data_IF_870024235359
#
_entry.id   IF_870024235359
#
_cell.length_a   1.000
_cell.length_b   1.000
_cell.length_c   1.000
_cell.angle_alpha   90.00
_cell.angle_beta   90.00
_cell.angle_gamma   90.00
#
_symmetry.space_group_name_H-M   'P 1'
#
loop_
_entity.id
_entity.type
_entity.pdbx_description
1 polymer ?
#
# COMPACT_ATOMS: atom_id res chain seq x y z
N UNK A 1 17.15 11.23 -7.41
CA UNK A 1 16.69 10.09 -8.56
C UNK A 1 15.44 9.76 -8.44
N UNK A 2 14.44 9.75 -9.32
CA UNK A 2 13.04 9.90 -9.24
C UNK A 2 12.14 9.22 -8.14
N UNK A 3 11.35 10.03 -7.20
CA UNK A 3 10.98 9.27 -6.35
C UNK A 3 9.63 8.04 -6.95
N UNK A 4 9.29 8.53 -7.64
CA UNK A 4 8.74 6.87 -8.09
C UNK A 4 9.21 5.80 -8.51
N UNK A 5 10.57 5.69 -9.30
CA UNK A 5 11.76 4.61 -9.51
C UNK A 5 12.17 4.14 -8.19
N UNK A 6 12.73 4.67 -7.18
CA UNK A 6 13.13 4.44 -5.97
C UNK A 6 11.76 4.07 -4.99
N UNK A 7 10.54 3.94 -5.54
CA UNK A 7 9.46 3.34 -4.53
C UNK A 7 9.52 2.17 -5.49
N UNK A 8 9.22 2.14 -6.84
CA UNK A 8 9.18 0.94 -7.65
C UNK A 8 10.45 -0.19 -7.05
N UNK A 9 11.75 0.45 -7.52
CA UNK A 9 12.92 -0.72 -7.40
C UNK A 9 12.64 -0.94 -5.77
N UNK A 10 11.92 -0.75 -4.27
CA UNK A 10 12.50 -1.18 -3.73
C UNK A 10 10.94 -1.54 -2.90
N UNK A 11 9.84 -1.88 -3.50
CA UNK A 11 9.01 -2.82 -3.69
C UNK A 11 9.13 -4.19 -4.56
N UNK A 12 10.20 -3.95 -5.38
CA UNK A 12 10.69 -5.05 -6.63
C UNK A 12 11.49 -5.87 -5.71
N UNK A 13 11.97 -5.42 -4.48
CA UNK A 13 13.19 -6.22 -3.85
C UNK A 13 12.91 -6.85 -2.78
N UNK A 14 11.27 -6.87 -2.70
CA UNK A 14 10.66 -7.39 -1.75
C UNK A 14 9.87 -8.70 -2.31
N UNK A 15 10.34 -9.86 -1.73
CA UNK A 15 10.01 -10.95 -2.19
C UNK A 15 8.35 -11.41 -2.28
N UNK A 16 7.55 -10.61 -2.69
CA UNK A 16 6.07 -10.75 -2.47
C UNK A 16 5.64 -12.32 -2.98
N UNK A 17 6.20 -12.58 -2.89
CA UNK A 17 5.51 -14.54 -3.77
C UNK A 17 3.88 -14.93 -2.96
N UNK A 18 2.57 -14.96 -4.11
CA UNK A 18 1.63 -15.23 -3.82
C UNK A 18 1.61 -16.32 -2.41
N UNK A 19 1.11 -16.38 -0.98
CA UNK A 19 0.16 -14.71 -1.02
C UNK A 19 1.22 -14.33 0.04
N UNK A 20 2.57 -14.04 0.07
CA UNK A 20 2.89 -13.18 1.18
C UNK A 20 3.22 -11.82 0.65
N UNK A 21 3.08 -10.67 1.47
CA UNK A 21 3.25 -9.24 0.90
C UNK A 21 4.74 -8.61 1.15
N UNK A 22 5.58 -9.68 1.99
CA UNK A 22 7.08 -9.34 2.56
C UNK A 22 7.08 -8.14 2.64
N UNK A 23 6.11 -7.27 3.66
CA UNK A 23 6.43 -5.69 3.05
C UNK A 23 6.13 -4.79 2.98
N UNK A 24 5.40 -4.72 1.29
CA UNK A 24 5.01 -4.28 0.86
C UNK A 24 4.20 -3.49 1.06
N UNK A 25 2.73 -3.95 1.64
CA UNK A 25 1.91 -2.93 1.88
C UNK A 25 2.18 -2.28 3.30
N UNK A 26 2.94 -2.73 4.47
CA UNK A 26 3.78 -1.87 5.38
C UNK A 26 4.14 -0.73 5.24
N UNK A 27 4.98 -0.43 3.82
CA UNK A 27 5.99 0.30 3.40
C UNK A 27 4.73 1.24 3.15
N UNK A 28 3.74 1.07 2.35
CA UNK A 28 3.15 1.93 1.45
C UNK A 28 2.28 2.68 2.30
N UNK A 29 1.75 1.89 3.01
CA UNK A 29 1.34 2.33 4.50
C UNK A 29 1.50 3.76 5.20
N UNK A 30 2.94 3.01 5.54
CA UNK A 30 3.85 4.49 6.59
C UNK A 30 3.89 5.53 6.11
N UNK A 31 4.21 5.53 4.32
CA UNK A 31 3.96 6.93 3.32
C UNK A 31 2.92 7.61 3.42
N UNK A 32 1.67 6.60 2.80
CA UNK A 32 0.60 7.47 2.68
C UNK A 32 -0.32 8.12 4.56
N UNK A 33 0.22 7.01 4.68
CA UNK A 33 -0.13 7.56 6.43
C UNK A 33 0.86 9.36 7.09
N UNK A 34 1.82 9.37 6.65
CA UNK A 34 3.01 10.21 6.81
C UNK A 34 2.51 11.43 6.10
N UNK A 35 1.68 11.21 4.76
CA UNK A 35 1.02 12.57 3.84
C UNK A 35 -0.84 12.65 4.22
N UNK A 36 -1.39 12.23 5.45
CA UNK A 36 -2.57 12.48 5.86
C UNK A 36 -3.30 11.40 5.52
N UNK A 37 -3.31 10.22 5.39
CA UNK A 37 -3.89 9.04 4.25
C UNK A 37 -4.46 8.59 6.20
N UNK A 38 -5.28 7.48 6.12
CA UNK A 38 -5.73 6.88 6.94
C UNK A 38 -5.57 5.53 6.45
N UNK A 39 -4.70 4.52 7.22
CA UNK A 39 -4.39 2.77 6.54
C UNK A 39 -5.29 2.37 7.55
N UNK A 40 -5.95 1.50 6.97
CA UNK A 40 -7.00 0.61 7.42
C UNK A 40 -6.32 -1.10 7.19
N UNK A 41 -5.76 -1.65 7.80
CA UNK A 41 -5.71 -3.08 7.65
C UNK A 41 -6.56 -4.38 7.63
N UNK A 42 -6.64 -4.79 6.28
CA UNK A 42 -8.10 -5.87 6.49
C UNK A 42 -7.02 -7.55 5.87
N UNK A 43 -6.82 -8.12 6.42
CA UNK A 43 -6.16 -9.55 6.83
C UNK A 43 -7.22 -10.55 6.56
N UNK A 44 -7.64 -11.08 5.79
CA UNK A 44 -8.55 -12.34 5.43
C UNK A 44 -7.64 -13.70 5.37
N UNK A 45 -7.52 -14.34 6.03
CA UNK A 45 -6.84 -16.03 5.92
C UNK A 45 -5.14 -15.53 5.67
N UNK A 46 -4.69 -16.00 4.92
CA UNK A 46 -3.29 -16.04 4.60
C UNK A 46 -3.24 -14.47 3.93
N UNK A 47 -4.19 -14.08 2.97
CA UNK A 47 -4.04 -12.67 1.95
C UNK A 47 -3.99 -11.40 3.21
N UNK A 48 -3.03 -10.73 2.78
CA UNK A 48 -3.29 -9.55 3.37
C UNK A 48 -3.38 -8.17 2.73
N UNK A 49 -4.24 -7.50 2.81
CA UNK A 49 -4.82 -6.00 2.28
C UNK A 49 -5.18 -5.01 3.21
N UNK A 50 -5.03 -3.67 2.66
CA UNK A 50 -4.87 -2.40 2.77
C UNK A 50 -6.13 -1.90 2.44
N UNK A 51 -6.65 -0.69 3.03
CA UNK A 51 -7.63 0.20 2.84
C UNK A 51 -7.06 1.73 3.56
N UNK A 52 -6.60 2.20 2.37
CA UNK A 52 -5.59 3.85 2.45
C UNK A 52 -6.99 4.83 2.01
N UNK A 53 -7.32 5.84 2.83
CA UNK A 53 -8.08 7.00 2.69
C UNK A 53 -7.91 8.47 2.67
N UNK A 54 -8.37 9.40 2.36
CA UNK A 54 -8.02 10.92 2.28
C UNK A 54 -9.11 11.64 2.22
N UNK A 55 -9.97 12.10 3.17
CA UNK A 55 -10.67 12.90 2.73
C UNK A 55 -12.23 12.40 3.45
N UNK A 56 -13.18 12.71 3.92
CA UNK A 56 -14.23 12.20 4.43
C UNK A 56 -15.40 12.35 3.57
N UNK A 57 -15.09 13.03 2.56
CA UNK A 57 -16.31 13.34 1.54
C UNK A 57 -16.40 12.72 0.23
N UNK A 58 -17.57 12.36 -0.69
CA UNK A 58 -17.42 12.01 -2.17
C UNK A 58 -17.00 13.62 -3.14
N UNK A 59 -17.00 13.09 -4.31
CA UNK A 59 -16.84 11.87 -5.07
C UNK A 59 -15.72 10.55 -4.38
N UNK A 60 -15.47 9.63 -4.36
CA UNK A 60 -14.70 8.86 -4.43
C UNK A 60 -13.58 8.46 -5.27
N UNK A 61 -12.44 8.51 -5.58
CA UNK A 61 -11.34 8.16 -6.56
C UNK A 61 -10.86 6.73 -5.71
N UNK A 62 -10.35 5.89 -6.18
CA UNK A 62 -9.65 4.52 -5.97
C UNK A 62 -8.69 4.19 -7.33
N UNK A 63 -7.20 3.76 -6.63
CA UNK A 63 -6.36 2.95 -6.55
C UNK A 63 -5.82 1.93 -6.43
N UNK A 64 -6.05 0.62 -7.45
CA UNK A 64 -6.55 -0.64 -6.58
C UNK A 64 -5.22 -1.29 -7.72
N UNK A 65 -4.74 -2.19 -6.75
CA UNK A 65 -4.02 -3.36 -7.15
C UNK A 65 -3.41 -4.11 -6.32
N UNK A 66 -2.52 -4.77 -6.64
CA UNK A 66 -1.58 -5.99 -5.75
C UNK A 66 -0.15 -5.78 -5.69
N UNK A 67 0.13 -6.38 -4.75
CA UNK A 67 2.06 -6.65 -4.01
C UNK A 67 2.32 -8.13 -4.56
#
# INVERSE_FOLDING_TARGET
>A
MHKTIELACELIRRESLTPADAGCQALMMERLDAIGFTSEALPFGEVQNFWATHGTSGPLLVLAGHT
#
